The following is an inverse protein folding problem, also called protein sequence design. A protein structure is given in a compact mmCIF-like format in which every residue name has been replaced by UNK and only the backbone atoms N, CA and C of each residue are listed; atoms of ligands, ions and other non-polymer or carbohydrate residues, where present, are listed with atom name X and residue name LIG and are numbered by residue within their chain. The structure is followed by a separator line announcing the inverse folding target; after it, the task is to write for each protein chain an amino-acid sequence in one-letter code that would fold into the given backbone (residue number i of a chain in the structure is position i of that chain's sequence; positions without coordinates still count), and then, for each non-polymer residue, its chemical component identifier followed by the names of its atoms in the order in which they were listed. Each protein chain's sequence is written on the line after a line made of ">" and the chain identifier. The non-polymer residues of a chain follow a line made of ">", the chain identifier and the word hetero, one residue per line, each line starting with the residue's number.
data_IF_612290903784
#
_entry.id   IF_612290903784
#
_cell.length_a   1.000
_cell.length_b   1.000
_cell.length_c   1.000
_cell.angle_alpha   90.00
_cell.angle_beta   90.00
_cell.angle_gamma   90.00
#
_symmetry.space_group_name_H-M   'P 1'
#
loop_
_entity.id
_entity.type
_entity.pdbx_description
1 polymer ?
#
# COMPACT_ATOMS: atom_id res chain seq x y z
N UNK A 1 16.58 -8.48 0.22
CA UNK A 1 15.43 -9.01 1.47
C UNK A 1 15.02 -7.67 2.20
N UNK A 2 16.52 -7.33 2.97
CA UNK A 2 16.24 -6.29 3.93
C UNK A 2 15.68 -4.36 3.02
N UNK A 3 16.59 -4.36 2.07
CA UNK A 3 15.68 -3.75 1.10
C UNK A 3 14.57 -2.93 0.97
N UNK A 4 13.67 -4.47 0.86
CA UNK A 4 12.41 -4.21 0.13
C UNK A 4 11.32 -4.07 1.34
N UNK A 5 11.67 -4.68 2.20
CA UNK A 5 10.97 -4.71 3.74
C UNK A 5 11.16 -2.83 3.76
N UNK A 6 12.10 -2.16 4.21
CA UNK A 6 12.40 -0.31 4.20
C UNK A 6 11.78 0.36 3.50
N UNK A 7 11.28 -0.18 2.05
CA UNK A 7 10.98 0.51 0.85
C UNK A 7 9.43 0.52 1.44
N UNK A 8 8.65 -0.92 1.81
CA UNK A 8 7.35 -1.06 2.47
C UNK A 8 7.17 0.02 3.57
N UNK A 9 7.91 -0.47 4.43
CA UNK A 9 7.88 0.29 5.79
C UNK A 9 7.55 2.13 5.51
N UNK A 10 8.33 2.30 4.55
CA UNK A 10 8.46 3.45 4.45
C UNK A 10 7.34 3.99 3.54
N UNK A 11 7.14 3.48 2.53
CA UNK A 11 5.56 3.01 1.87
C UNK A 11 4.03 3.50 2.72
N UNK A 12 4.36 2.23 3.80
CA UNK A 12 3.40 2.62 4.68
C UNK A 12 3.32 4.01 5.99
N UNK A 13 4.00 4.01 5.96
CA UNK A 13 4.27 5.43 7.21
C UNK A 13 4.14 6.80 6.48
N UNK A 14 4.10 7.00 4.82
CA UNK A 14 3.83 7.97 4.02
C UNK A 14 2.22 7.99 3.95
N UNK A 15 2.07 6.84 3.58
CA UNK A 15 0.66 6.51 3.40
C UNK A 15 -0.42 6.86 4.24
N UNK A 16 0.17 6.42 5.98
CA UNK A 16 -0.63 6.70 6.81
C UNK A 16 -0.58 8.26 7.15
N UNK A 17 0.43 9.04 6.52
CA UNK A 17 0.43 10.35 6.77
C UNK A 17 -0.59 10.96 5.83
N UNK A 18 -0.74 10.47 5.06
CA UNK A 18 -1.66 11.38 3.69
C UNK A 18 -2.99 11.30 3.86
N UNK A 19 -2.96 10.01 4.30
CA UNK A 19 -4.71 9.72 5.04
C UNK A 19 -4.94 9.78 5.81
N UNK A 20 -4.33 9.95 6.93
CA UNK A 20 -4.47 10.39 8.52
C UNK A 20 -5.79 9.34 8.93
N UNK A 21 -6.59 9.63 9.43
CA UNK A 21 -7.89 9.25 9.73
C UNK A 21 -8.77 8.22 8.95
N UNK A 22 -8.05 8.49 7.75
CA UNK A 22 -9.40 8.02 6.55
C UNK A 22 -8.10 6.36 6.16
N UNK A 23 -6.94 6.49 6.72
CA UNK A 23 -6.36 4.96 6.72
C UNK A 23 -7.02 4.03 7.69
N UNK A 24 -7.51 3.17 6.52
CA UNK A 24 -8.23 1.53 7.13
C UNK A 24 -7.01 0.52 6.96
N UNK A 25 -6.22 0.40 6.23
CA UNK A 25 -5.51 -1.41 6.63
C UNK A 25 -4.61 -0.97 4.56
N UNK A 26 -3.21 -1.25 4.83
CA UNK A 26 -2.23 -2.02 3.96
C UNK A 26 -2.23 -3.79 3.53
N UNK A 27 -2.69 -4.12 2.62
CA UNK A 27 -2.76 -5.23 2.15
C UNK A 27 -1.53 -6.00 1.20
N UNK A 28 -0.47 -6.76 1.36
CA UNK A 28 0.39 -6.91 0.41
C UNK A 28 -0.44 -8.29 -0.36
N UNK A 29 0.15 -8.12 -1.39
CA UNK A 29 -0.48 -9.59 -2.48
C UNK A 29 0.97 -10.02 -3.12
N UNK A 30 0.35 -10.77 -4.10
CA UNK A 30 1.45 -11.00 -5.21
C UNK A 30 2.29 -12.58 -4.54
N UNK A 31 2.93 -12.85 -5.48
CA UNK A 31 4.48 -13.46 -5.32
C UNK A 31 5.20 -13.56 -3.92
N UNK A 32 5.08 -12.02 -3.46
CA UNK A 32 6.07 -11.79 -2.02
C UNK A 32 5.37 -12.02 -1.13
N UNK A 33 3.74 -11.89 -1.01
CA UNK A 33 3.31 -12.23 0.24
C UNK A 33 3.08 -13.97 0.56
N UNK A 34 3.14 -14.84 -1.08
CA UNK A 34 3.78 -16.28 -0.80
C UNK A 34 5.04 -16.99 -1.02
N UNK A 35 5.93 -16.11 -1.02
CA UNK A 35 7.25 -16.27 -0.50
C UNK A 35 8.09 -17.08 -1.88
N UNK A 36 7.11 -17.07 -2.63
CA UNK A 36 7.84 -17.62 -4.31
C UNK A 36 7.95 -16.26 -5.10
N UNK A 37 8.54 -14.94 -4.55
CA UNK A 37 9.19 -14.13 -4.81
C UNK A 37 10.49 -14.48 -5.79
N UNK A 38 10.68 -14.04 -7.38
CA UNK A 38 12.54 -14.18 -7.78
C UNK A 38 12.28 -12.48 -7.84
N UNK A 39 13.91 -12.40 -7.76
CA UNK A 39 14.40 -11.19 -7.51
C UNK A 39 13.95 -9.64 -8.36
N UNK A 40 12.81 -10.37 -9.84
CA UNK A 40 12.36 -9.07 -10.78
C UNK A 40 10.60 -9.26 -10.14
N UNK A 41 10.19 -9.70 -9.43
CA UNK A 41 8.76 -9.85 -8.88
C UNK A 41 8.52 -7.99 -8.80
N UNK A 42 7.28 -8.20 -9.19
CA UNK A 42 6.31 -7.13 -8.71
C UNK A 42 6.04 -6.95 -7.67
N UNK A 43 5.91 -6.13 -6.81
CA UNK A 43 4.80 -6.03 -5.44
C UNK A 43 3.38 -5.12 -5.73
N UNK A 44 2.63 -6.34 -5.37
CA UNK A 44 0.86 -6.11 -5.60
C UNK A 44 0.45 -5.24 -3.98
N UNK A 45 -0.12 -3.80 -4.10
CA UNK A 45 -0.29 -3.46 -3.26
C UNK A 45 -1.54 -2.79 -2.87
N UNK A 46 -2.80 -3.29 -2.14
CA UNK A 46 -3.73 -2.79 -1.99
C UNK A 46 -4.08 -1.60 -0.96
N UNK A 47 -4.28 -1.00 -1.08
CA UNK A 47 -5.08 0.36 -0.02
C UNK A 47 -6.40 0.57 0.42
N UNK A 48 -6.72 -0.03 1.45
CA UNK A 48 -7.84 0.27 1.97
C UNK A 48 -7.91 1.56 2.52
N UNK A 49 -9.40 2.55 1.96
CA UNK A 49 -9.40 4.00 2.86
C UNK A 49 -10.55 3.92 3.01
N UNK A 50 -10.96 5.11 4.31
CA UNK A 50 -12.39 5.32 4.25
C UNK A 50 -12.84 6.08 3.37
N UNK A 51 -13.94 6.12 2.60
CA UNK A 51 -14.28 7.42 1.63
C UNK A 51 -15.51 8.17 2.68
N UNK A 52 -14.71 9.25 3.17
CA UNK A 52 -15.61 10.72 3.24
C UNK A 52 -16.05 10.93 1.60
N UNK A 53 -17.68 11.25 1.38
CA UNK A 53 -17.64 11.31 0.36
C UNK A 53 -17.37 12.92 -0.31
N UNK A 54 -16.43 13.22 -0.89
CA UNK A 54 -15.85 14.20 -1.51
C UNK A 54 -15.71 13.56 -2.62
N UNK A 55 -16.54 13.27 -3.40
CA UNK A 55 -16.88 13.29 -5.33
C UNK A 55 -16.42 14.38 -5.57
N UNK A 56 -15.43 14.98 -5.74
CA UNK A 56 -15.12 16.00 -7.06
C UNK A 56 -15.81 14.99 -7.85
N UNK A 57 -16.67 15.59 -8.34
CA UNK A 57 -17.53 15.55 -9.57
C UNK A 57 -16.94 16.22 -10.67
N UNK A 58 -15.92 15.57 -11.69
CA UNK A 58 -15.33 16.17 -13.12
C UNK A 58 -17.08 16.90 -13.88
N UNK A 59 -17.32 17.95 -13.69
CA UNK A 59 -18.13 19.03 -14.09
C UNK A 59 -17.30 18.45 -15.94
#
# INVERSE_FOLDING_TARGET
>A
MLEYKNILDEFVSRVKLVLGKSFVEVILYGSYARGDNRDNSDIDIMLLTTLSDQRNKKS
#
